data_IF_501026490321
#
_entry.id   IF_501026490321
#
_cell.length_a   1.000
_cell.length_b   1.000
_cell.length_c   1.000
_cell.angle_alpha   90.00
_cell.angle_beta   90.00
_cell.angle_gamma   90.00
#
_symmetry.space_group_name_H-M   'P 1'
#
loop_
_entity.id
_entity.type
_entity.pdbx_description
1 polymer ?
#
# COMPACT_ATOMS: atom_id res chain seq x y z
N UNK A 1 36.59 7.58 -74.69
CA UNK A 1 36.69 7.15 -73.15
C UNK A 1 35.64 8.11 -72.01
N UNK A 2 34.34 7.19 -71.88
CA UNK A 2 33.37 7.53 -71.31
C UNK A 2 33.56 6.57 -69.83
N UNK A 3 33.77 7.05 -68.74
CA UNK A 3 33.65 6.23 -67.71
C UNK A 3 32.17 6.21 -66.82
N UNK A 4 31.75 5.05 -67.36
CA UNK A 4 30.80 4.65 -66.75
C UNK A 4 30.61 4.76 -65.34
N UNK A 5 30.21 5.46 -64.21
CA UNK A 5 30.30 5.75 -62.28
C UNK A 5 28.96 4.24 -62.36
N UNK A 6 29.44 3.35 -61.53
CA UNK A 6 28.50 2.61 -60.79
C UNK A 6 28.22 2.60 -60.00
N UNK A 7 26.96 2.95 -60.12
CA UNK A 7 25.98 3.62 -58.48
C UNK A 7 26.15 2.10 -57.86
N UNK A 8 26.85 2.46 -56.55
CA UNK A 8 26.42 0.80 -55.58
C UNK A 8 25.29 1.06 -54.69
N UNK A 9 24.58 0.12 -54.45
CA UNK A 9 23.32 0.74 -54.09
C UNK A 9 23.40 0.32 -52.24
N UNK A 10 23.16 1.67 -51.87
CA UNK A 10 23.26 0.93 -50.11
C UNK A 10 22.83 0.29 -49.27
N UNK A 11 23.19 -0.61 -48.47
CA UNK A 11 22.50 -1.79 -47.74
C UNK A 11 21.29 -0.88 -47.45
N UNK A 12 20.10 -1.66 -47.41
CA UNK A 12 19.06 -1.27 -46.93
C UNK A 12 18.88 -1.82 -45.70
N UNK A 13 19.04 -0.78 -44.55
CA UNK A 13 18.74 -0.90 -43.08
C UNK A 13 17.61 -1.73 -42.98
N UNK A 14 17.94 -2.82 -42.31
CA UNK A 14 17.09 -3.57 -41.88
C UNK A 14 16.12 -3.10 -40.70
N UNK A 15 15.09 -3.12 -40.38
CA UNK A 15 14.50 -2.53 -38.95
C UNK A 15 14.86 -3.37 -37.78
N UNK A 16 15.41 -2.05 -37.34
CA UNK A 16 15.91 -2.59 -35.75
C UNK A 16 14.83 -2.68 -35.06
N UNK A 17 14.61 -3.99 -34.56
CA UNK A 17 14.21 -4.43 -33.50
C UNK A 17 14.14 -4.04 -32.03
N UNK A 18 13.76 -3.36 -31.13
CA UNK A 18 13.76 -3.00 -30.01
C UNK A 18 13.54 -3.88 -29.61
N UNK A 19 13.69 -5.08 -28.86
CA UNK A 19 13.35 -5.87 -27.43
C UNK A 19 13.38 -4.85 -26.11
N UNK A 20 11.84 -4.44 -26.06
CA UNK A 20 11.45 -3.40 -24.65
C UNK A 20 10.74 -5.12 -23.70
N UNK A 21 12.22 -5.41 -22.65
CA UNK A 21 11.78 -6.43 -22.11
C UNK A 21 11.42 -5.61 -20.77
N UNK A 22 9.66 -5.60 -20.46
CA UNK A 22 9.44 -4.74 -19.30
C UNK A 22 9.55 -5.54 -17.97
N UNK A 23 10.80 -5.85 -17.26
CA UNK A 23 10.39 -6.58 -15.67
C UNK A 23 9.55 -5.67 -14.79
N UNK A 24 8.28 -5.50 -14.47
CA UNK A 24 7.67 -4.59 -13.12
C UNK A 24 7.80 -5.51 -11.63
N UNK A 25 8.93 -6.50 -11.99
CA UNK A 25 9.31 -7.10 -10.96
C UNK A 25 10.16 -6.73 -9.71
N UNK A 26 9.31 -6.35 -8.66
CA UNK A 26 9.70 -5.61 -7.52
C UNK A 26 11.21 -6.38 -7.22
N UNK A 27 12.46 -6.22 -7.97
CA UNK A 27 13.46 -7.03 -7.16
C UNK A 27 13.61 -7.32 -5.77
N UNK A 28 13.81 -8.60 -4.98
CA UNK A 28 13.70 -8.36 -3.59
C UNK A 28 14.60 -8.61 -3.61
N UNK A 29 16.09 -8.11 -2.74
CA UNK A 29 17.26 -8.81 -2.53
C UNK A 29 16.92 -9.41 -1.16
N UNK A 30 17.93 -10.74 -2.03
CA UNK A 30 18.18 -11.84 -1.34
C UNK A 30 19.09 -11.01 0.25
N UNK A 31 18.20 -11.47 1.65
CA UNK A 31 19.59 -10.25 2.96
C UNK A 31 19.95 -11.48 3.11
N UNK A 32 20.50 -12.44 2.90
CA UNK A 32 21.49 -13.19 3.44
C UNK A 32 22.78 -13.50 2.18
N UNK A 33 22.39 -12.10 1.50
CA UNK A 33 23.68 -11.79 0.49
C UNK A 33 24.62 -11.35 2.00
N UNK A 34 25.79 -12.62 1.64
CA UNK A 34 27.11 -12.32 2.47
C UNK A 34 27.67 -11.32 2.28
N UNK A 35 27.28 -9.97 2.65
CA UNK A 35 27.57 -8.33 2.96
C UNK A 35 29.71 -9.04 2.70
N UNK A 36 29.64 -8.60 0.91
CA UNK A 36 31.38 -8.85 0.61
C UNK A 36 31.83 -7.85 1.65
N UNK A 37 32.96 -8.12 2.37
CA UNK A 37 33.97 -7.43 3.26
C UNK A 37 34.63 -6.58 2.48
N UNK A 38 34.65 -6.16 1.36
CA UNK A 38 34.93 -5.42 0.07
C UNK A 38 34.03 -4.59 -0.07
N UNK A 39 32.93 -4.36 0.07
CA UNK A 39 31.47 -3.61 -0.39
C UNK A 39 30.77 -3.36 0.80
N UNK A 40 31.71 -2.71 1.71
CA UNK A 40 31.05 -2.48 3.19
C UNK A 40 30.12 -1.34 3.09
N UNK A 41 28.62 -1.33 2.79
CA UNK A 41 27.70 -0.31 3.36
C UNK A 41 27.70 -0.32 4.77
N UNK A 42 27.02 0.83 4.38
CA UNK A 42 27.35 1.37 6.21
C UNK A 42 25.69 0.45 6.78
N UNK A 43 24.94 0.12 5.66
CA UNK A 43 23.78 -0.36 6.39
C UNK A 43 23.56 -1.24 5.11
N UNK A 44 22.03 -2.22 5.70
CA UNK A 44 21.68 -3.32 4.91
C UNK A 44 20.76 -2.26 4.17
N UNK A 45 20.66 -2.47 2.71
CA UNK A 45 19.81 -1.89 1.98
C UNK A 45 18.44 -3.12 1.93
N UNK A 46 16.98 -1.85 1.49
CA UNK A 46 16.18 -2.98 1.80
C UNK A 46 15.23 -3.00 0.30
N UNK A 47 15.42 -3.82 -0.02
CA UNK A 47 15.08 -4.10 -1.36
C UNK A 47 16.76 -3.50 -2.19
N UNK A 48 16.49 -4.14 -3.63
CA UNK A 48 17.36 -3.48 -4.56
C UNK A 48 17.31 -2.18 -4.55
N UNK A 49 18.73 -1.45 -4.66
CA UNK A 49 19.09 0.09 -4.61
C UNK A 49 18.59 0.62 -3.69
N UNK A 50 18.35 -0.57 -2.38
CA UNK A 50 17.75 0.42 -1.43
C UNK A 50 16.24 0.90 -1.76
N UNK A 51 15.46 0.39 -2.21
CA UNK A 51 14.50 1.19 -2.95
C UNK A 51 12.62 0.63 -2.62
N UNK A 52 12.97 -0.58 -2.22
CA UNK A 52 11.46 -1.30 -1.60
C UNK A 52 10.68 -0.69 -0.90
N UNK A 53 10.68 0.03 -0.04
CA UNK A 53 10.12 0.86 0.64
C UNK A 53 9.20 2.00 -0.28
N UNK A 54 9.93 2.74 -0.89
CA UNK A 54 9.75 3.68 -1.75
C UNK A 54 8.37 3.22 -2.54
N UNK A 55 8.98 2.09 -3.12
CA UNK A 55 8.21 1.47 -4.53
C UNK A 55 6.55 0.94 -3.84
N UNK A 56 6.93 0.61 -2.39
CA UNK A 56 6.16 0.21 -1.86
C UNK A 56 4.57 1.19 -1.30
N UNK A 57 5.41 2.71 -0.87
CA UNK A 57 4.61 3.84 -0.55
C UNK A 57 3.51 4.34 -2.27
N UNK A 58 4.54 3.87 -3.02
CA UNK A 58 3.79 4.60 -4.43
C UNK A 58 2.63 3.66 -5.05
N UNK A 59 3.02 2.36 -4.60
CA UNK A 59 1.78 1.55 -4.96
C UNK A 59 0.71 2.00 -4.02
N UNK A 60 1.21 1.84 -2.40
CA UNK A 60 -0.23 2.26 -1.47
C UNK A 60 -0.48 3.76 -1.97
N UNK A 61 -0.13 4.73 -2.82
CA UNK A 61 -0.67 5.95 -3.26
C UNK A 61 -1.56 5.87 -4.28
N UNK A 62 -1.15 4.98 -5.17
CA UNK A 62 -1.03 5.27 -6.57
C UNK A 62 -2.71 4.24 -6.92
N UNK A 63 -2.71 2.93 -6.31
CA UNK A 63 -3.81 2.14 -6.58
C UNK A 63 -4.86 2.26 -5.31
N UNK A 64 -5.75 2.64 -5.22
CA UNK A 64 -6.82 3.06 -4.87
C UNK A 64 -7.28 2.12 -4.18
N UNK A 65 -7.55 0.75 -4.70
CA UNK A 65 -8.28 -0.44 -3.92
C UNK A 65 -6.77 -1.41 -3.04
N UNK A 66 -5.68 -1.34 -3.14
CA UNK A 66 -4.70 -1.96 -2.42
C UNK A 66 -4.36 -0.47 -1.08
N UNK A 67 -4.78 0.50 -1.24
CA UNK A 67 -5.16 1.46 -0.20
C UNK A 67 -6.13 1.63 0.63
N UNK A 68 -7.72 1.30 0.17
CA UNK A 68 -8.74 1.27 0.91
C UNK A 68 -8.23 -0.23 1.88
N UNK A 69 -7.65 -1.51 1.29
CA UNK A 69 -7.36 -2.64 2.01
C UNK A 69 -6.31 -2.07 3.10
N UNK A 70 -5.57 -1.72 2.96
CA UNK A 70 -4.35 -1.09 4.27
C UNK A 70 -5.25 -0.44 5.01
N UNK A 71 -5.85 0.59 4.74
CA UNK A 71 -6.31 1.80 5.63
C UNK A 71 -7.53 0.56 6.24
N UNK A 72 -8.39 -0.45 5.79
CA UNK A 72 -9.53 -1.03 6.55
C UNK A 72 -9.00 -2.11 7.50
N UNK A 73 -7.59 -2.91 7.09
CA UNK A 73 -7.25 -3.66 8.12
C UNK A 73 -6.42 -2.86 9.10
N UNK A 74 -5.85 -1.66 9.08
CA UNK A 74 -5.25 -1.02 9.67
C UNK A 74 -6.33 -0.21 11.03
N UNK A 75 -7.68 -0.20 10.26
CA UNK A 75 -8.88 0.56 11.66
C UNK A 75 -9.42 -0.79 12.22
N UNK A 76 -9.29 -1.78 11.90
CA UNK A 76 -10.04 -3.50 12.44
C UNK A 76 -9.22 -3.70 13.41
N UNK A 77 -7.87 -3.62 13.13
CA UNK A 77 -6.88 -3.94 14.58
C UNK A 77 -6.74 -3.14 15.02
N UNK A 78 -7.05 -1.78 14.83
CA UNK A 78 -6.75 -0.64 16.22
C UNK A 78 -8.33 -0.52 16.81
N UNK A 79 -9.21 -1.41 16.25
CA UNK A 79 -10.63 -1.16 16.11
C UNK A 79 -11.06 -0.15 16.76
N UNK A 80 -11.52 0.41 17.86
CA UNK A 80 -11.59 1.69 18.69
C UNK A 80 -10.45 2.31 19.66
N UNK A 81 -9.37 1.75 19.71
CA UNK A 81 -8.25 2.08 20.17
C UNK A 81 -7.80 1.43 21.48
N UNK A 82 -7.42 1.75 22.19
CA UNK A 82 -6.76 0.52 23.66
C UNK A 82 -7.17 1.10 24.66
N UNK A 83 -7.56 0.07 25.34
CA UNK A 83 -7.65 0.78 27.20
C UNK A 83 -6.51 -0.10 27.85
N UNK A 84 -7.02 0.27 29.07
CA UNK A 84 -6.34 -0.57 30.80
C UNK A 84 -7.36 -0.48 31.89
N UNK A 85 -7.53 -1.05 32.82
CA UNK A 85 -8.21 -0.54 33.83
C UNK A 85 -6.80 -0.48 34.92
N UNK A 86 -5.86 -0.74 34.84
CA UNK A 86 -4.25 -0.22 35.61
C UNK A 86 -4.63 1.45 35.07
N UNK A 87 -4.38 1.87 36.91
CA UNK A 87 -4.47 3.23 36.57
C UNK A 87 -2.83 3.85 35.68
N UNK A 88 -1.68 2.78 35.97
CA UNK A 88 -0.16 3.11 35.75
C UNK A 88 -0.39 3.02 34.37
N UNK A 89 -0.82 1.76 33.45
CA UNK A 89 -1.14 1.69 31.91
C UNK A 89 -2.31 2.59 31.40
N UNK A 90 -3.00 3.06 31.71
CA UNK A 90 -3.85 3.96 31.39
C UNK A 90 -3.55 5.19 31.14
N UNK A 91 -2.62 5.93 32.30
CA UNK A 91 -2.40 6.99 32.15
C UNK A 91 -1.17 7.24 31.07
N UNK A 92 -0.01 6.51 30.84
CA UNK A 92 0.69 5.99 29.83
C UNK A 92 -0.11 5.88 28.66
N UNK A 93 -1.40 4.86 28.44
CA UNK A 93 -1.98 5.04 27.25
C UNK A 93 -2.57 6.26 26.73
N UNK A 94 -2.58 7.84 27.62
CA UNK A 94 -3.31 9.23 27.29
C UNK A 94 -2.12 9.74 27.41
N UNK A 95 -0.39 9.41 27.50
CA UNK A 95 0.57 10.29 27.38
C UNK A 95 1.71 9.27 27.49
N UNK A 96 2.17 8.86 26.05
CA UNK A 96 2.75 8.20 26.01
C UNK A 96 4.38 8.53 25.57
N UNK A 97 3.82 9.74 24.97
CA UNK A 97 5.18 10.78 24.74
C UNK A 97 5.33 12.30 24.84
N UNK A 98 6.03 13.03 24.54
CA UNK A 98 5.74 14.62 25.24
C UNK A 98 5.43 15.42 24.22
N UNK A 99 4.79 14.59 23.20
CA UNK A 99 4.13 15.23 22.29
C UNK A 99 3.01 15.48 22.06
N UNK A 100 2.08 14.91 23.22
CA UNK A 100 0.90 14.66 23.78
C UNK A 100 0.04 13.84 22.92
N UNK A 101 0.13 13.40 21.75
CA UNK A 101 -0.16 12.09 21.12
C UNK A 101 -0.68 10.96 21.57
N UNK A 102 -2.03 10.43 21.40
CA UNK A 102 -2.60 9.18 22.28
C UNK A 102 -1.89 8.04 21.57
N UNK A 103 -1.52 7.20 22.29
CA UNK A 103 -1.08 5.82 22.16
C UNK A 103 -1.63 5.12 20.76
N UNK A 104 -2.83 5.16 20.82
CA UNK A 104 -3.84 4.56 20.25
C UNK A 104 -3.58 5.11 18.13
N UNK A 105 -2.76 6.56 18.37
CA UNK A 105 -2.58 6.88 17.25
C UNK A 105 -0.79 6.70 16.86
N UNK A 106 0.07 6.26 17.71
CA UNK A 106 0.79 6.09 17.47
C UNK A 106 1.03 4.65 17.03
N UNK A 107 0.13 3.43 17.65
CA UNK A 107 -0.05 2.61 17.25
C UNK A 107 -0.91 2.24 15.82
N UNK A 108 -1.46 3.42 15.54
CA UNK A 108 -2.36 3.38 14.24
C UNK A 108 -0.99 3.59 13.16
N UNK A 109 -0.26 4.01 13.40
CA UNK A 109 1.03 4.20 12.87
C UNK A 109 1.76 2.91 12.34
N UNK A 110 2.03 2.58 13.55
CA UNK A 110 2.58 1.30 14.05
C UNK A 110 1.91 0.03 12.73
N UNK A 111 1.38 0.03 13.40
CA UNK A 111 -0.11 -1.17 12.33
C UNK A 111 -0.26 -0.18 10.63
N UNK A 112 -0.19 0.50 9.87
CA UNK A 112 -0.41 0.69 8.85
C UNK A 112 1.39 0.57 8.32
N UNK A 113 2.46 0.89 9.11
CA UNK A 113 3.73 0.30 8.20
C UNK A 113 4.02 -1.21 8.68
N UNK A 114 3.24 -1.93 9.44
CA UNK A 114 3.50 -2.94 9.60
C UNK A 114 3.04 -3.95 8.11
N UNK A 115 1.25 -3.43 7.78
CA UNK A 115 0.75 -4.00 6.92
C UNK A 115 1.28 -3.08 5.46
N UNK A 116 2.02 -2.46 5.57
CA UNK A 116 2.73 -1.82 4.20
C UNK A 116 3.94 -2.08 3.97
N UNK A 117 4.83 -2.68 4.79
CA UNK A 117 6.43 -2.89 4.41
C UNK A 117 6.98 -4.00 4.80
N UNK A 118 5.66 -5.11 5.87
CA UNK A 118 6.07 -5.92 6.86
C UNK A 118 6.76 -5.85 7.88
N UNK A 119 7.28 -4.53 8.14
CA UNK A 119 8.67 -3.94 8.78
C UNK A 119 7.36 -2.46 9.58
N UNK A 120 7.41 -2.70 11.09
CA UNK A 120 7.61 -0.97 11.67
C UNK A 120 8.64 -0.98 12.97
N UNK A 121 8.74 -0.17 13.13
CA UNK A 121 9.37 0.42 14.01
C UNK A 121 8.78 1.74 14.97
N UNK A 122 9.45 1.71 16.44
CA UNK A 122 9.40 2.53 17.63
C UNK A 122 10.24 2.48 18.01
N UNK A 123 10.51 4.19 18.60
CA UNK A 123 11.92 4.24 19.82
C UNK A 123 11.00 4.34 21.17
N UNK A 124 11.82 3.85 21.83
CA UNK A 124 11.97 3.43 23.31
C UNK A 124 12.85 4.98 24.16
N UNK A 125 12.38 5.57 25.01
CA UNK A 125 13.54 7.05 25.15
C UNK A 125 12.90 6.86 27.11
N UNK A 126 14.26 6.80 27.71
CA UNK A 126 13.68 6.48 29.16
C UNK A 126 15.09 6.58 29.91
N UNK A 127 14.88 6.72 31.31
CA UNK A 127 16.09 7.75 31.47
C UNK A 127 16.99 6.24 32.21
N UNK A 128 18.23 6.96 32.77
CA UNK A 128 19.43 5.64 33.08
C UNK A 128 18.25 5.09 34.32
N UNK A 129 17.57 5.69 35.48
CA UNK A 129 17.25 5.07 36.96
C UNK A 129 15.51 3.95 35.67
N UNK A 130 15.63 4.19 34.56
CA UNK A 130 13.63 3.79 33.74
C UNK A 130 12.75 4.30 35.09
N UNK A 131 12.53 5.29 34.72
CA UNK A 131 11.33 5.47 35.65
C UNK A 131 10.28 6.46 35.13
N UNK A 132 10.36 6.72 33.66
CA UNK A 132 9.78 7.01 32.83
C UNK A 132 9.87 6.54 31.65
N UNK A 133 8.85 5.84 30.73
CA UNK A 133 9.15 5.42 29.11
C UNK A 133 8.56 6.42 28.33
N UNK A 134 9.21 6.96 26.70
CA UNK A 134 8.23 7.71 25.88
C UNK A 134 8.52 6.85 24.87
N UNK A 135 7.18 6.93 23.98
CA UNK A 135 7.69 5.99 22.71
C UNK A 135 6.81 6.73 21.20
N UNK A 136 7.75 6.76 20.57
CA UNK A 136 7.57 7.65 19.47
C UNK A 136 7.18 6.57 17.75
N UNK A 137 6.94 6.55 17.89
CA UNK A 137 6.91 6.04 15.90
C UNK A 137 8.25 6.49 15.02
N UNK A 138 8.50 5.16 14.56
CA UNK A 138 9.42 5.93 13.57
C UNK A 138 8.95 5.55 12.30
N UNK A 139 9.23 5.95 10.98
CA UNK A 139 8.79 5.65 9.76
C UNK A 139 9.63 4.84 9.32
N UNK A 140 9.07 3.37 9.25
CA UNK A 140 9.65 2.32 8.33
C UNK A 140 10.06 2.74 7.29
N UNK A 141 9.64 3.64 6.18
CA UNK A 141 10.31 3.74 4.52
C UNK A 141 11.80 4.81 4.94
N UNK A 142 12.07 5.61 6.64
CA UNK A 142 13.24 6.32 7.19
C UNK A 142 14.10 5.67 8.01
N UNK A 143 13.95 4.32 7.93
CA UNK A 143 14.68 3.33 8.73
C UNK A 143 15.75 2.42 7.90
N UNK A 144 16.90 2.02 8.67
CA UNK A 144 17.66 1.18 7.59
C UNK A 144 18.79 0.25 9.09
N UNK A 145 18.64 -1.08 8.82
CA UNK A 145 19.67 -1.53 9.84
C UNK A 145 20.90 -1.44 9.31
N UNK A 146 21.81 -1.59 10.71
CA UNK A 146 23.20 -1.54 10.49
C UNK A 146 23.47 -2.68 10.04
N UNK A 147 24.84 -3.41 9.66
CA UNK A 147 25.56 -3.94 8.80
C UNK A 147 26.02 -5.11 10.58
N UNK A 148 26.24 -4.40 11.50
CA UNK A 148 26.67 -4.94 12.62
C UNK A 148 25.24 -6.30 13.62
N UNK A 149 24.19 -5.45 12.87
CA UNK A 149 22.85 -5.94 13.51
C UNK A 149 22.08 -5.29 14.58
N UNK A 150 23.41 -4.24 15.17
CA UNK A 150 22.65 -3.66 16.75
C UNK A 150 22.24 -2.73 16.55
N UNK A 151 22.15 -1.68 15.54
CA UNK A 151 21.66 -0.61 15.52
C UNK A 151 21.00 -0.11 14.37
N UNK A 152 19.99 0.59 14.27
CA UNK A 152 18.69 1.38 13.33
C UNK A 152 19.12 2.69 13.12
N UNK A 153 19.40 2.66 11.66
CA UNK A 153 19.63 4.27 10.88
C UNK A 153 18.70 4.22 10.69
N UNK A 154 18.50 6.13 11.05
CA UNK A 154 17.29 6.51 10.78
C UNK A 154 17.89 7.96 9.61
N UNK A 155 17.55 7.89 8.59
CA UNK A 155 17.76 9.22 7.62
C UNK A 155 16.42 9.86 6.99
N UNK A 156 16.22 10.71 6.47
CA UNK A 156 15.17 11.77 6.03
C UNK A 156 14.71 11.20 4.52
N UNK A 157 15.53 11.33 4.00
CA UNK A 157 15.88 10.59 2.46
C UNK A 157 16.67 10.04 2.44
N UNK A 158 17.19 8.33 1.80
CA UNK A 158 18.32 7.65 1.73
C UNK A 158 18.52 7.59 0.21
N UNK A 159 17.75 8.70 -0.61
CA UNK A 159 18.82 9.08 -2.15
C UNK A 159 19.77 9.83 -1.94
N UNK A 160 19.85 10.73 -0.47
CA UNK A 160 20.76 11.95 -0.89
C UNK A 160 21.79 11.32 0.33
N UNK A 161 21.86 10.18 1.14
CA UNK A 161 22.13 9.42 1.64
C UNK A 161 24.25 9.84 1.60
N UNK A 162 24.73 10.34 2.05
CA UNK A 162 26.29 10.51 1.67
C UNK A 162 27.44 9.80 2.84
N UNK A 163 26.71 8.42 3.07
CA UNK A 163 27.83 7.85 4.21
C UNK A 163 27.32 8.04 5.87
N UNK A 164 28.87 7.61 6.66
CA UNK A 164 28.73 7.70 8.21
C UNK A 164 29.02 8.99 8.54
N UNK A 165 29.65 9.93 7.11
CA UNK A 165 29.76 11.73 8.12
C UNK A 165 28.25 12.55 7.45
N UNK A 166 27.19 11.94 6.95
CA UNK A 166 26.23 12.78 6.96
C UNK A 166 25.40 13.02 8.45
N UNK A 167 25.11 14.63 8.37
CA UNK A 167 24.65 15.58 9.35
C UNK A 167 23.38 14.70 9.81
N UNK A 168 22.52 14.44 8.71
CA UNK A 168 20.95 13.77 9.10
C UNK A 168 20.66 12.31 9.31
N UNK A 169 22.05 11.84 9.35
CA UNK A 169 22.07 10.40 9.96
C UNK A 169 21.99 10.40 11.17
N UNK A 170 21.27 9.60 12.01
CA UNK A 170 20.69 9.37 13.30
C UNK A 170 21.10 7.76 13.57
N UNK A 171 21.75 6.98 14.42
CA UNK A 171 22.29 5.59 14.69
C UNK A 171 21.06 5.41 16.06
N UNK A 172 20.57 4.75 16.05
CA UNK A 172 20.06 4.54 17.54
C UNK A 172 20.18 2.72 17.69
N UNK A 173 21.00 2.09 19.00
CA UNK A 173 20.61 1.20 19.40
C UNK A 173 19.40 -0.35 18.64
N UNK A 174 19.42 -1.11 18.63
CA UNK A 174 18.35 -1.70 18.50
C UNK A 174 18.12 -2.59 19.76
N UNK A 175 16.60 -2.63 20.31
CA UNK A 175 16.35 -3.53 21.51
C UNK A 175 16.93 -4.72 21.32
N UNK A 176 17.37 -5.14 22.44
CA UNK A 176 17.38 -4.84 23.68
C UNK A 176 18.57 -3.49 24.05
N UNK A 177 19.19 -3.72 23.34
CA UNK A 177 20.42 -2.85 23.78
C UNK A 177 19.68 -1.06 23.87
N UNK A 178 20.48 -0.21 24.49
CA UNK A 178 20.31 1.39 24.31
C UNK A 178 21.14 1.79 24.74
N UNK A 179 21.40 3.11 23.78
CA UNK A 179 21.94 3.70 23.50
C UNK A 179 22.09 5.35 24.31
N UNK A 180 23.00 6.10 24.69
CA UNK A 180 22.80 7.31 25.39
C UNK A 180 22.61 8.40 23.83
N UNK A 181 21.40 9.51 24.40
CA UNK A 181 21.66 10.32 23.14
C UNK A 181 22.04 11.31 23.78
N UNK A 182 22.16 12.35 22.93
CA UNK A 182 22.57 13.78 22.73
C UNK A 182 21.77 14.48 24.25
N UNK A 183 20.69 14.59 24.46
CA UNK A 183 19.40 14.80 25.11
C UNK A 183 20.37 14.00 27.06
N UNK A 184 20.71 13.10 26.84
CA UNK A 184 21.64 12.35 28.32
C UNK A 184 20.36 11.70 28.61
N UNK A 185 19.77 11.29 27.36
CA UNK A 185 18.06 10.26 27.85
C UNK A 185 18.92 8.77 27.33
N UNK A 186 18.17 8.04 27.54
CA UNK A 186 18.44 6.21 26.52
C UNK A 186 17.58 5.89 25.81
N UNK A 187 17.77 5.53 25.14
CA UNK A 187 17.00 5.13 23.25
C UNK A 187 17.51 3.91 22.90
N UNK A 188 16.13 3.20 22.45
CA UNK A 188 16.33 2.13 21.70
C UNK A 188 15.00 1.88 20.80
N UNK A 189 15.58 1.34 19.55
CA UNK A 189 14.61 0.98 18.55
C UNK A 189 14.01 -0.81 18.73
N UNK A 190 12.68 -0.73 18.64
CA UNK A 190 12.35 -1.74 18.65
C UNK A 190 11.80 -1.84 16.87
N UNK A 191 12.09 -3.24 16.74
CA UNK A 191 11.79 -3.32 15.28
C UNK A 191 11.05 -4.57 15.64
N UNK A 192 9.21 -4.49 14.88
CA UNK A 192 8.69 -5.62 14.62
C UNK A 192 8.67 -5.77 13.10
N UNK A 193 8.73 -7.42 12.79
CA UNK A 193 8.47 -7.24 11.45
C UNK A 193 8.11 -9.11 11.08
N UNK A 194 7.58 -8.96 9.89
CA UNK A 194 6.40 -10.41 9.24
C UNK A 194 7.32 -11.28 9.05
N UNK A 195 7.61 -12.36 9.62
CA UNK A 195 8.34 -13.47 9.03
C UNK A 195 8.04 -14.13 7.63
N UNK A 196 9.26 -13.78 7.06
CA UNK A 196 9.70 -14.30 5.88
C UNK A 196 10.68 -15.00 5.45
N UNK A 197 10.56 -16.86 5.18
CA UNK A 197 12.11 -17.31 4.94
C UNK A 197 12.52 -16.65 4.03
N UNK A 198 14.08 -17.11 4.26
CA UNK A 198 15.29 -16.15 3.65
C UNK A 198 15.45 -14.65 3.48
N UNK A 199 14.01 -14.29 4.27
CA UNK A 199 14.66 -12.93 5.05
C UNK A 199 15.07 -12.61 6.48
N UNK A 200 16.10 -12.20 6.55
CA UNK A 200 17.10 -12.33 8.81
C UNK A 200 16.74 -10.90 8.66
N UNK A 201 16.57 -9.76 7.67
CA UNK A 201 17.01 -8.54 8.31
C UNK A 201 15.58 -8.32 8.35
N UNK A 202 14.93 -7.88 7.19
CA UNK A 202 13.92 -7.09 7.43
C UNK A 202 12.35 -8.25 6.77
N UNK A 203 11.05 -7.84 7.12
CA UNK A 203 10.28 -8.75 6.60
C UNK A 203 9.68 -8.11 5.23
N UNK A 204 8.81 -9.08 5.17
CA UNK A 204 8.09 -9.12 3.44
C UNK A 204 6.33 -8.66 3.48
N UNK A 205 5.84 -8.06 3.52
CA UNK A 205 4.40 -7.85 3.19
C UNK A 205 3.23 -8.59 3.56
N UNK A 206 2.97 -9.35 3.63
CA UNK A 206 1.68 -10.51 3.60
C UNK A 206 1.07 -11.01 1.80
N UNK A 207 1.10 -9.64 1.54
CA UNK A 207 0.39 -9.43 -0.12
C UNK A 207 1.21 -9.03 -1.40
N UNK A 208 2.51 -9.13 -0.29
CA UNK A 208 3.90 -9.25 -1.90
C UNK A 208 3.72 -10.30 -2.56
N UNK A 209 3.31 -11.58 -2.18
CA UNK A 209 3.31 -12.55 -3.32
C UNK A 209 2.15 -12.31 -4.54
N UNK A 210 1.13 -11.53 -4.25
CA UNK A 210 0.18 -10.47 -4.94
C UNK A 210 0.94 -9.63 -5.95
N UNK A 211 1.91 -8.72 -5.99
CA UNK A 211 2.19 -7.62 -6.04
C UNK A 211 2.37 -7.45 -7.51
N UNK A 212 2.15 -8.04 -8.63
CA UNK A 212 2.24 -7.88 -9.78
C UNK A 212 0.81 -7.50 -10.07
N UNK A 213 -0.05 -7.87 -9.31
CA UNK A 213 -2.05 -7.72 -9.53
C UNK A 213 -2.04 -6.54 -8.68
N UNK A 214 -1.19 -5.45 -7.40
CA UNK A 214 -1.58 -4.08 -7.66
C UNK A 214 -0.53 -3.42 -8.56
N UNK A 215 0.75 -3.96 -9.53
CA UNK A 215 0.34 -2.83 -10.21
C UNK A 215 0.12 -3.21 -11.63
N UNK A 216 -0.65 -4.21 -11.87
CA UNK A 216 -1.55 -4.43 -13.13
C UNK A 216 -2.85 -3.64 -12.98
N UNK A 217 -3.09 -3.02 -11.41
CA UNK A 217 -4.53 -2.48 -11.51
C UNK A 217 -4.25 -1.06 -11.06
N UNK A 218 -2.77 -0.33 -10.65
CA UNK A 218 -2.32 1.10 -10.93
C UNK A 218 -2.31 1.19 -12.32
N UNK A 219 -1.26 0.17 -13.16
CA UNK A 219 -1.65 0.18 -14.79
C UNK A 219 -2.75 0.11 -15.59
N UNK A 220 -3.66 -0.51 -15.13
CA UNK A 220 -5.29 -0.53 -16.11
C UNK A 220 -5.97 1.41 -15.66
N UNK A 221 -5.59 1.84 -14.40
CA UNK A 221 -5.88 3.21 -14.02
C UNK A 221 -5.10 3.86 -14.96
N UNK A 222 -3.54 4.42 -15.01
CA UNK A 222 -2.95 4.85 -15.83
C UNK A 222 -3.32 4.89 -17.21
N UNK A 223 -3.86 3.42 -17.86
CA UNK A 223 -4.35 3.32 -19.25
C UNK A 223 -5.64 3.79 -19.20
N UNK A 224 -6.38 3.69 -18.26
CA UNK A 224 -7.95 4.39 -18.72
C UNK A 224 -7.78 5.90 -18.46
N UNK A 225 -7.37 6.47 -17.64
CA UNK A 225 -6.85 8.22 -17.47
C UNK A 225 -6.23 8.60 -19.23
N UNK A 226 -5.53 7.79 -19.51
CA UNK A 226 -4.21 8.07 -20.86
C UNK A 226 -5.44 8.08 -22.02
N UNK A 227 -6.28 6.86 -22.06
CA UNK A 227 -7.93 7.03 -22.71
C UNK A 227 -8.73 7.99 -23.08
N UNK A 228 -8.46 8.08 -21.86
CA UNK A 228 -9.69 9.32 -21.58
C UNK A 228 -9.22 10.62 -22.28
N UNK A 229 -8.02 11.07 -21.89
CA UNK A 229 -6.97 11.93 -22.23
C UNK A 229 -6.65 11.82 -23.70
N UNK A 230 -6.90 11.14 -24.30
CA UNK A 230 -6.77 11.20 -25.63
C UNK A 230 -7.50 10.98 -26.45
N UNK A 231 -8.80 11.08 -26.03
CA UNK A 231 -10.34 11.54 -26.23
C UNK A 231 -10.52 10.16 -27.30
N UNK A 232 -10.41 9.05 -26.46
CA UNK A 232 -10.16 7.81 -26.99
C UNK A 232 -9.71 7.30 -28.40
N UNK A 233 -9.15 8.67 -28.71
CA UNK A 233 -7.74 7.78 -29.82
C UNK A 233 -7.35 6.82 -29.89
N UNK A 234 -7.66 5.79 -30.77
CA UNK A 234 -6.99 4.43 -30.72
C UNK A 234 -5.75 4.90 -31.41
N UNK A 235 -4.86 3.93 -30.89
CA UNK A 235 -2.88 3.66 -31.20
C UNK A 235 -3.43 2.69 -32.90
N UNK A 236 -2.55 4.05 -33.30
CA UNK A 236 -2.30 3.98 -35.03
C UNK A 236 -1.44 4.06 -35.55
N UNK A 237 -1.20 4.16 -36.96
CA UNK A 237 -0.33 4.22 -37.69
C UNK A 237 -0.86 5.03 -38.78
N UNK A 238 -0.56 6.19 -39.07
CA UNK A 238 -1.36 7.25 -40.05
C UNK A 238 -0.32 7.67 -40.81
N UNK A 239 -0.43 7.28 -42.10
CA UNK A 239 0.18 7.03 -43.83
C UNK A 239 0.04 8.14 -44.07
N UNK A 240 1.50 9.06 -44.18
CA UNK A 240 1.05 10.68 -45.11
C UNK A 240 1.79 9.68 -46.34
N UNK A 241 1.39 10.16 -47.56
CA UNK A 241 2.12 10.07 -48.79
C UNK A 241 2.09 11.45 -49.14
N UNK A 242 3.13 11.66 -50.28
CA UNK A 242 3.82 12.76 -50.79
C UNK A 242 4.76 13.21 -50.33
N UNK A 243 5.02 13.11 -49.20
CA UNK A 243 6.20 13.84 -48.54
C UNK A 243 7.71 13.37 -48.87
N UNK A 244 8.18 14.43 -50.10
CA UNK A 244 9.27 13.99 -50.69
C UNK A 244 10.89 14.84 -50.12
N UNK A 245 10.61 15.57 -49.09
CA UNK A 245 11.94 15.88 -48.55
C UNK A 245 12.16 15.82 -46.91
N UNK A 246 12.84 15.47 -46.48
CA UNK A 246 13.34 16.05 -44.94
C UNK A 246 12.88 16.45 -43.89
N UNK A 247 12.65 17.81 -44.38
CA UNK A 247 11.78 19.19 -44.21
C UNK A 247 10.83 19.32 -44.20
N UNK A 248 10.21 18.92 -45.00
CA UNK A 248 8.51 18.66 -45.15
C UNK A 248 7.67 17.66 -43.79
N UNK A 249 8.70 16.64 -43.87
CA UNK A 249 8.53 15.04 -42.88
C UNK A 249 8.39 15.96 -41.51
N UNK A 250 9.65 16.74 -41.59
CA UNK A 250 9.92 17.19 -40.07
C UNK A 250 8.84 18.57 -39.33
N UNK A 251 8.64 19.59 -40.73
CA UNK A 251 7.30 20.32 -40.27
C UNK A 251 6.36 19.70 -40.32
N UNK A 252 5.55 18.38 -40.88
CA UNK A 252 4.91 17.90 -40.70
C UNK A 252 4.28 17.27 -39.30
N UNK A 253 5.47 16.35 -38.99
CA UNK A 253 5.61 15.91 -37.27
C UNK A 253 5.44 17.12 -36.39
N UNK A 254 5.98 18.18 -36.31
CA UNK A 254 6.20 19.12 -35.41
C UNK A 254 4.84 19.35 -35.03
N UNK A 255 4.03 19.88 -36.33
CA UNK A 255 2.80 20.25 -36.75
C UNK A 255 1.75 19.31 -36.24
N UNK A 256 1.89 17.95 -36.01
CA UNK A 256 1.14 16.62 -35.51
C UNK A 256 1.26 16.62 -34.18
N UNK A 257 2.71 16.53 -33.95
CA UNK A 257 3.02 16.94 -32.44
C UNK A 257 2.17 17.43 -31.78
N UNK A 258 2.14 18.59 -31.90
CA UNK A 258 1.03 19.96 -31.99
C UNK A 258 -0.13 20.04 -31.33
N UNK A 259 -1.10 19.09 -32.36
CA UNK A 259 -2.01 18.43 -32.23
C UNK A 259 -2.78 17.52 -31.33
N UNK A 260 -1.84 16.40 -31.19
CA UNK A 260 -1.97 15.16 -30.99
C UNK A 260 -1.30 15.16 -29.36
N UNK A 261 -0.67 16.20 -29.05
CA UNK A 261 0.08 16.12 -27.91
C UNK A 261 1.52 15.14 -27.20
N UNK A 262 2.53 15.66 -26.73
CA UNK A 262 3.10 15.05 -25.86
C UNK A 262 2.99 14.22 -25.05
N UNK A 263 2.36 13.77 -25.15
CA UNK A 263 1.65 12.65 -23.85
C UNK A 263 2.57 11.77 -23.71
N UNK A 264 2.93 11.81 -22.40
CA UNK A 264 4.33 10.93 -21.68
C UNK A 264 4.15 9.72 -21.47
N UNK A 265 3.16 8.96 -21.95
CA UNK A 265 2.69 7.76 -21.85
C UNK A 265 2.55 7.07 -23.07
N UNK A 266 2.51 5.32 -23.48
CA UNK A 266 3.18 4.94 -24.62
C UNK A 266 1.70 4.75 -25.44
N UNK A 267 0.16 4.56 -24.21
CA UNK A 267 -0.92 4.51 -24.96
C UNK A 267 -1.28 5.55 -25.47
N UNK A 268 -2.38 5.35 -26.91
CA UNK A 268 -2.68 6.20 -27.97
C UNK A 268 -1.23 6.65 -28.54
N UNK A 269 0.00 6.72 -28.56
CA UNK A 269 0.42 7.03 -29.84
C UNK A 269 0.30 6.56 -30.91
N UNK A 270 0.15 7.83 -31.94
CA UNK A 270 0.28 7.61 -33.48
C UNK A 270 1.67 7.46 -33.98
N UNK A 271 2.09 6.74 -34.53
CA UNK A 271 2.75 6.45 -35.72
C UNK A 271 2.50 7.12 -36.81
N UNK A 272 3.72 7.81 -36.92
CA UNK A 272 3.59 8.32 -38.71
C UNK A 272 4.21 7.75 -39.48
N UNK A 273 4.13 7.52 -40.31
CA UNK A 273 4.94 7.34 -41.56
C UNK A 273 4.65 8.12 -42.52
N UNK A 274 5.63 8.72 -43.23
CA UNK A 274 5.66 9.23 -44.23
C UNK A 274 5.68 8.79 -45.44
N UNK A 275 5.69 8.36 -46.90
CA UNK A 275 5.81 7.76 -48.09
C UNK A 275 6.04 8.66 -49.05
N UNK A 276 7.18 8.89 -50.26
CA UNK A 276 7.47 9.70 -51.05
C UNK A 276 6.38 8.81 -52.28
N UNK A 277 6.27 9.53 -53.07
CA UNK A 277 5.48 9.76 -54.29
C UNK A 277 5.64 8.54 -55.19
N UNK A 278 5.18 7.64 -55.66
CA UNK A 278 5.49 6.73 -56.57
C UNK A 278 5.63 7.30 -58.15
N UNK A 279 6.50 6.92 -58.82
CA UNK A 279 6.94 7.51 -60.29
C UNK A 279 5.76 8.40 -60.90
N UNK A 280 7.11 8.94 -61.41
CA UNK A 280 6.08 10.34 -61.93
C UNK A 280 4.87 9.81 -62.74
N UNK A 281 3.69 10.55 -62.95
CA UNK A 281 2.51 10.14 -63.18
C UNK A 281 2.23 8.69 -62.69
N UNK A 282 1.77 8.32 -61.51
CA UNK A 282 0.84 7.45 -60.78
C UNK A 282 0.41 8.04 -59.37
N UNK A 283 -0.76 7.95 -59.19
CA UNK A 283 -1.46 9.00 -58.19
C UNK A 283 -0.92 8.98 -57.20
N UNK A 284 -1.16 9.34 -56.73
CA UNK A 284 -0.88 10.45 -54.76
C UNK A 284 -1.64 9.23 -53.98
N UNK A 285 -1.08 8.56 -53.44
CA UNK A 285 -1.86 7.82 -52.24
C UNK A 285 -3.08 8.63 -51.48
N UNK A 286 -3.96 8.30 -50.90
CA UNK A 286 -4.91 8.91 -49.63
C UNK A 286 -4.02 8.70 -48.62
N UNK A 287 -4.67 9.81 -47.61
CA UNK A 287 -3.79 10.01 -46.47
C UNK A 287 -4.44 8.46 -45.44
N UNK A 288 -3.90 7.27 -44.89
CA UNK A 288 -4.65 6.37 -44.71
C UNK A 288 -3.67 5.94 -42.80
N UNK A 289 -5.29 5.72 -42.37
CA UNK A 289 -5.33 5.28 -40.62
C UNK A 289 -5.16 3.85 -40.90
N UNK A 290 -4.40 2.82 -39.92
CA UNK A 290 -4.52 1.97 -39.77
C UNK A 290 -4.27 1.78 -38.78
N UNK A 291 -5.18 1.39 -37.79
CA UNK A 291 -5.38 0.80 -36.23
C UNK A 291 -4.61 -0.04 -36.18
N UNK A 292 -3.51 -0.08 -35.33
CA UNK A 292 -3.08 -1.44 -34.46
C UNK A 292 -4.35 -2.47 -33.88
N UNK A 293 -4.20 -3.48 -33.75
CA UNK A 293 -5.59 -4.08 -33.45
C UNK A 293 -6.05 -3.67 -32.14
N UNK A 294 -7.49 -3.57 -32.34
CA UNK A 294 -8.20 -3.28 -31.17
C UNK A 294 -8.79 -4.34 -30.26
N UNK A 295 -7.44 -4.18 -29.46
CA UNK A 295 -7.84 -5.51 -27.94
C UNK A 295 -9.19 -4.76 -27.65
N UNK A 296 -10.06 -6.16 -27.30
CA UNK A 296 -11.45 -6.05 -26.84
C UNK A 296 -11.57 -5.18 -25.69
N UNK A 297 -12.52 -3.84 -25.92
CA UNK A 297 -12.25 -3.31 -24.33
C UNK A 297 -12.85 -4.02 -23.32
N UNK A 298 -14.02 -5.32 -23.78
CA UNK A 298 -14.56 -6.05 -22.77
C UNK A 298 -13.37 -6.51 -21.97
N UNK A 299 -12.52 -7.30 -22.70
CA UNK A 299 -10.91 -8.31 -22.01
C UNK A 299 -10.51 -6.94 -21.07
N UNK A 300 -10.12 -5.49 -21.15
CA UNK A 300 -9.84 -4.81 -20.09
C UNK A 300 -10.36 -4.64 -18.93
N UNK A 301 -11.74 -4.56 -19.09
CA UNK A 301 -12.81 -4.12 -18.17
C UNK A 301 -12.85 -5.29 -17.28
N UNK A 302 -12.83 -6.98 -17.71
CA UNK A 302 -12.59 -7.71 -17.03
C UNK A 302 -11.31 -8.50 -16.26
N UNK A 303 -10.16 -7.80 -17.16
CA UNK A 303 -8.70 -7.84 -15.96
C UNK A 303 -8.65 -6.64 -14.84
N UNK A 304 -9.30 -5.62 -15.44
CA UNK A 304 -9.55 -4.43 -14.42
C UNK A 304 -10.28 -5.18 -12.92
N UNK A 305 -11.37 -6.19 -13.16
CA UNK A 305 -12.45 -6.23 -12.38
C UNK A 305 -12.03 -7.56 -11.47
N UNK A 306 -10.87 -8.38 -12.29
CA UNK A 306 -10.30 -9.19 -12.03
C UNK A 306 -8.87 -9.19 -10.73
N UNK A 307 -8.27 -8.19 -11.35
CA UNK A 307 -7.27 -8.04 -10.63
C UNK A 307 -7.89 -7.08 -9.18
N UNK A 308 -8.80 -6.38 -9.56
CA UNK A 308 -9.26 -5.60 -7.98
C UNK A 308 -9.69 -6.91 -7.02
N UNK A 309 -10.30 -8.06 -7.05
CA UNK A 309 -11.23 -9.04 -6.46
C UNK A 309 -9.79 -10.20 -6.27
N UNK A 310 -8.99 -10.13 -6.67
CA UNK A 310 -7.49 -10.50 -6.48
C UNK A 310 -6.73 -10.00 -5.52
N UNK A 311 -6.92 -8.54 -5.76
CA UNK A 311 -6.22 -7.80 -4.42
C UNK A 311 -7.12 -8.00 -3.09
N UNK A 312 -8.17 -8.17 -3.09
CA UNK A 312 -9.06 -8.99 -1.62
C UNK A 312 -8.24 -9.72 -1.06
N UNK A 313 -8.01 -11.00 -2.60
CA UNK A 313 -7.49 -12.19 -2.00
C UNK A 313 -6.42 -12.28 -1.18
N UNK A 314 -5.44 -11.70 -2.40
CA UNK A 314 -3.50 -11.57 -1.81
C UNK A 314 -3.52 -10.48 -0.50
N UNK A 315 -4.26 -10.23 -0.18
CA UNK A 315 -4.41 -9.38 1.22
C UNK A 315 -5.21 -10.04 2.59
N UNK A 316 -5.24 -11.42 1.65
CA UNK A 316 -5.90 -12.23 3.30
C UNK A 316 -7.43 -11.42 3.93
N UNK A 317 -7.95 -11.04 3.14
CA UNK A 317 -9.10 -10.16 3.70
C UNK A 317 -10.51 -10.15 2.83
N UNK A 318 -11.66 -9.97 3.61
CA UNK A 318 -12.84 -9.75 3.03
C UNK A 318 -13.35 -8.55 1.98
N UNK A 319 -14.31 -9.12 1.16
CA UNK A 319 -15.36 -7.90 0.46
C UNK A 319 -16.02 -7.12 1.44
N UNK A 320 -17.05 -7.70 2.46
CA UNK A 320 -17.86 -7.09 2.88
C UNK A 320 -17.02 -5.96 4.05
N UNK A 321 -16.02 -5.73 3.96
CA UNK A 321 -15.14 -5.41 5.30
C UNK A 321 -13.90 -4.35 4.97
N UNK A 322 -13.96 -3.99 3.22
CA UNK A 322 -13.46 -3.05 2.15
C UNK A 322 -14.29 -2.28 1.39
N UNK A 323 -13.73 -0.67 1.70
CA UNK A 323 -15.02 0.08 0.70
C UNK A 323 -14.96 -0.49 -0.78
N UNK A 324 -15.31 -1.45 -1.50
CA UNK A 324 -15.90 -1.69 -2.62
C UNK A 324 -17.27 -1.91 -2.72
N UNK A 325 -17.33 -1.61 -3.96
CA UNK A 325 -18.88 -1.22 -4.53
C UNK A 325 -19.65 -2.00 -4.87
N UNK A 326 -18.56 -2.96 -5.48
CA UNK A 326 -19.17 -3.73 -6.89
C UNK A 326 -20.24 -5.29 -6.16
N UNK A 327 -19.96 -5.05 -5.03
CA UNK A 327 -21.02 -6.01 -4.80
C UNK A 327 -22.91 -6.07 -4.01
N UNK A 328 -23.66 -6.24 -5.45
CA UNK A 328 -24.93 -6.33 -5.32
C UNK A 328 -25.42 -7.22 -4.05
N UNK A 329 -24.38 -7.45 -3.48
CA UNK A 329 -25.27 -8.61 -2.43
C UNK A 329 -24.73 -8.41 -0.74
N UNK A 330 -23.77 -7.42 -0.87
CA UNK A 330 -22.79 -7.20 0.55
C UNK A 330 -23.53 -5.91 1.63
N UNK A 331 -24.93 -5.61 1.84
CA UNK A 331 -25.58 -5.12 2.58
C UNK A 331 -26.48 -6.40 3.25
N UNK A 332 -26.20 -7.38 3.41
CA UNK A 332 -26.91 -8.65 4.51
C UNK A 332 -25.68 -8.58 5.29
N UNK A 333 -26.50 -7.99 6.63
CA UNK A 333 -25.77 -7.52 8.03
C UNK A 333 -25.19 -8.71 8.61
N UNK A 334 -25.93 -10.09 8.33
CA UNK A 334 -25.36 -11.23 8.79
C UNK A 334 -23.96 -12.00 7.99
N UNK A 335 -23.79 -11.31 6.63
CA UNK A 335 -22.48 -11.94 6.16
C UNK A 335 -21.68 -10.71 6.46
N UNK A 336 -21.68 -9.59 6.76
CA UNK A 336 -20.68 -8.32 7.38
C UNK A 336 -20.21 -8.70 8.40
N UNK A 337 -20.90 -9.34 9.36
CA UNK A 337 -20.98 -10.02 10.93
C UNK A 337 -20.20 -11.54 10.71
N UNK A 338 -20.44 -12.27 10.00
CA UNK A 338 -19.45 -13.67 9.99
C UNK A 338 -18.21 -13.33 8.97
N UNK A 339 -18.37 -12.33 7.90
CA UNK A 339 -17.02 -12.28 8.13
C UNK A 339 -16.05 -11.68 8.70
N UNK A 340 -16.57 -10.38 9.31
CA UNK A 340 -15.87 -10.00 10.49
C UNK A 340 -15.30 -10.65 11.92
N UNK A 341 -16.32 -12.21 12.20
CA UNK A 341 -15.87 -12.95 12.79
C UNK A 341 -14.49 -13.81 12.49
N UNK A 342 -14.56 -14.09 11.39
CA UNK A 342 -13.42 -14.97 10.62
C UNK A 342 -12.44 -13.90 11.09
N UNK A 343 -12.38 -12.64 10.37
CA UNK A 343 -11.27 -11.62 10.07
C UNK A 343 -10.65 -11.53 11.88
N UNK A 344 -11.53 -11.44 12.29
CA UNK A 344 -11.05 -11.41 13.68
C UNK A 344 -10.30 -12.45 14.31
N UNK A 345 -10.36 -13.36 14.06
CA UNK A 345 -9.96 -14.94 14.53
C UNK A 345 -8.54 -15.64 13.77
N UNK A 346 -8.87 -14.89 12.29
CA UNK A 346 -7.45 -15.37 11.35
C UNK A 346 -6.62 -14.31 10.91
N UNK A 347 -6.88 -12.90 11.57
CA UNK A 347 -6.05 -11.90 11.08
C UNK A 347 -5.83 -10.75 12.01
N UNK A 348 -7.19 -10.23 12.55
CA UNK A 348 -6.89 -9.14 13.43
C UNK A 348 -6.39 -9.71 14.59
N UNK A 349 -6.54 -10.90 15.64
CA UNK A 349 -6.10 -10.81 16.99
C UNK A 349 -4.69 -10.94 16.57
N UNK A 350 -4.69 -12.45 15.71
CA UNK A 350 -2.90 -12.62 15.56
C UNK A 350 -2.22 -11.21 15.61
N UNK A 351 -2.33 -10.23 14.64
CA UNK A 351 -1.56 -9.08 14.32
C UNK A 351 -1.69 -8.55 15.77
N UNK A 352 -2.63 -8.47 16.55
CA UNK A 352 -2.64 -7.52 17.59
C UNK A 352 -2.48 -8.29 18.44
N UNK A 353 -1.71 -9.69 18.79
CA UNK A 353 -0.57 -10.05 19.56
C UNK A 353 0.56 -10.28 19.50
N UNK A 354 0.90 -9.88 18.05
CA UNK A 354 2.66 -9.39 17.67
C UNK A 354 2.44 -8.26 18.58
N UNK A 355 1.97 -7.10 18.32
CA UNK A 355 1.67 -5.77 19.09
C UNK A 355 2.15 -6.03 20.86
N UNK A 356 0.99 -6.39 20.83
CA UNK A 356 0.87 -6.89 22.33
C UNK A 356 2.49 -7.56 23.15
N UNK A 357 2.76 -8.41 22.34
CA UNK A 357 3.88 -9.04 22.80
C UNK A 357 5.01 -8.22 22.54
N UNK A 358 5.49 -7.37 21.68
CA UNK A 358 6.12 -6.70 21.75
C UNK A 358 6.50 -5.59 22.57
N UNK A 359 5.42 -4.70 23.06
CA UNK A 359 5.15 -3.69 23.44
C UNK A 359 5.02 -4.21 24.79
N UNK A 360 4.65 -5.41 25.16
CA UNK A 360 4.65 -5.90 26.31
C UNK A 360 6.59 -6.06 27.13
N UNK A 361 7.16 -6.62 26.23
CA UNK A 361 8.64 -6.88 26.68
C UNK A 361 9.42 -5.84 26.93
N UNK A 362 8.98 -4.85 25.47
CA UNK A 362 10.26 -3.50 25.48
C UNK A 362 9.52 -2.54 26.37
N UNK A 363 8.53 -2.13 26.65
CA UNK A 363 8.09 -1.18 27.88
C UNK A 363 8.00 -2.29 29.54
N UNK A 364 8.71 -3.17 29.51
CA UNK A 364 8.81 -3.85 30.81
C UNK A 364 10.18 -3.65 31.13
N UNK A 365 11.05 -3.80 29.86
CA UNK A 365 12.40 -3.92 29.87
C UNK A 365 12.81 -2.19 30.34
N UNK A 366 11.83 -1.38 29.76
CA UNK A 366 11.93 0.16 30.21
C UNK A 366 11.28 0.16 31.75
N UNK A 367 10.89 -0.28 32.88
CA UNK A 367 10.17 -0.38 34.10
C UNK A 367 8.72 -0.39 33.85
N UNK A 368 7.98 -0.09 33.04
CA UNK A 368 6.86 0.14 32.62
C UNK A 368 6.16 -1.61 32.78
N UNK A 369 5.50 -2.67 33.27
CA UNK A 369 4.74 -3.00 33.03
C UNK A 369 2.65 -2.87 32.86
N UNK A 370 2.95 -3.41 31.55
CA UNK A 370 1.71 -3.02 30.50
C UNK A 370 0.83 -4.22 31.61
N UNK A 371 -0.48 -3.41 32.55
CA UNK A 371 -1.41 -4.78 33.27
C UNK A 371 -2.54 -4.38 32.18
N UNK A 372 -3.70 -5.25 32.00
CA UNK A 372 -4.74 -5.01 31.39
C UNK A 372 -5.47 -4.73 29.88
N UNK A 373 -3.94 -4.34 29.36
CA UNK A 373 -3.87 -3.91 28.28
C UNK A 373 -4.49 -4.45 26.94
N UNK A 374 -5.90 -4.01 26.64
CA UNK A 374 -6.92 -4.75 25.74
C UNK A 374 -7.12 -3.99 24.75
N UNK A 375 -7.25 -4.24 23.29
CA UNK A 375 -7.83 -3.64 22.07
C UNK A 375 -9.23 -4.02 22.42
N UNK A 376 -9.74 -2.42 21.86
CA UNK A 376 -11.13 -2.54 21.86
C UNK A 376 -12.12 -3.03 20.72
N UNK A 377 -12.34 -3.97 20.61
CA UNK A 377 -12.52 -4.71 19.19
C UNK A 377 -14.49 -4.21 19.40
N UNK A 378 -14.73 -3.80 18.29
CA UNK A 378 -15.85 -3.90 17.97
C UNK A 378 -16.86 -4.33 16.48
N UNK A 379 -17.37 -4.83 16.59
CA UNK A 379 -18.41 -5.22 15.18
C UNK A 379 -18.21 -3.76 14.40
N UNK A 380 -18.16 -4.28 13.10
CA UNK A 380 -18.98 -2.81 12.49
C UNK A 380 -20.43 -2.92 12.47
N UNK A 381 -21.18 -3.53 13.10
CA UNK A 381 -22.46 -3.78 12.77
C UNK A 381 -22.51 -4.31 14.63
N UNK A 382 -23.78 -4.03 15.03
CA UNK A 382 -24.11 -4.53 16.22
C UNK A 382 -25.06 -5.52 16.23
N UNK A 383 -25.02 -6.77 16.51
CA UNK A 383 -25.68 -8.25 16.68
C UNK A 383 -26.99 -7.70 17.76
N UNK A 384 -28.11 -7.38 17.37
CA UNK A 384 -29.38 -7.19 18.37
C UNK A 384 -29.38 -9.11 18.74
N UNK A 385 -28.91 -9.29 19.41
CA UNK A 385 -29.45 -10.54 20.42
C UNK A 385 -30.37 -10.70 20.64
N UNK A 386 -31.50 -11.59 19.88
CA UNK A 386 -33.06 -11.17 20.09
C UNK A 386 -32.90 -12.17 22.10
N UNK A 387 -31.98 -12.52 22.55
CA UNK A 387 -32.20 -13.31 23.85
C UNK A 387 -31.32 -11.92 24.82
N UNK A 388 -31.08 -10.98 24.63
CA UNK A 388 -30.90 -9.39 25.15
C UNK A 388 -31.41 -9.31 25.96
N UNK A 389 -31.37 -8.76 26.92
CA UNK A 389 -32.33 -7.55 27.38
C UNK A 389 -32.36 -6.16 26.72
N UNK A 390 -33.11 -5.77 26.52
CA UNK A 390 -33.60 -4.82 26.12
C UNK A 390 -32.71 -3.76 26.74
N UNK A 391 -32.34 -3.41 27.92
CA UNK A 391 -31.72 -2.73 28.59
C UNK A 391 -29.98 -2.97 28.49
N UNK A 392 -29.72 -4.13 28.18
CA UNK A 392 -28.38 -4.82 27.39
C UNK A 392 -27.84 -4.16 26.45
N UNK A 393 -28.86 -4.05 25.44
CA UNK A 393 -29.05 -3.61 24.03
C UNK A 393 -28.94 -1.80 24.03
N UNK A 394 -29.47 -1.19 25.23
CA UNK A 394 -29.24 0.14 24.96
C UNK A 394 -28.30 0.42 25.58
N UNK A 395 -27.60 0.01 26.57
CA UNK A 395 -26.26 -0.01 27.34
C UNK A 395 -25.00 0.08 26.38
N UNK A 396 -25.47 -1.39 25.30
CA UNK A 396 -24.20 -1.47 24.22
C UNK A 396 -24.33 -0.44 23.17
N UNK A 397 -25.58 0.29 23.07
CA UNK A 397 -25.85 1.26 21.79
C UNK A 397 -25.46 2.67 22.27
N UNK A 398 -24.92 2.91 23.67
CA UNK A 398 -24.73 4.45 24.07
C UNK A 398 -25.79 4.59 24.67
N UNK A 399 -26.98 4.56 24.79
CA UNK A 399 -28.32 4.91 24.98
C UNK A 399 -28.43 4.91 26.60
N UNK A 400 -29.40 5.72 27.03
CA UNK A 400 -29.76 5.62 28.73
C UNK A 400 -30.58 3.85 29.10
N UNK A 401 -30.41 3.35 30.26
CA UNK A 401 -30.83 2.14 30.30
C UNK A 401 -31.07 2.35 31.68
N UNK A 402 -32.10 1.63 32.23
CA UNK A 402 -32.37 1.42 33.76
C UNK A 402 -32.99 -0.14 33.84
N UNK A 403 -32.26 -0.55 34.72
CA UNK A 403 -31.74 -2.53 34.54
C UNK A 403 -33.24 -2.54 35.23
N UNK A 404 -33.98 -1.40 36.05
CA UNK A 404 -34.92 -1.57 37.06
C UNK A 404 -36.33 -1.62 36.24
N UNK A 405 -36.57 -1.14 35.45
CA UNK A 405 -37.55 -0.98 34.24
C UNK A 405 -37.79 -2.21 34.05
N UNK A 406 -39.02 -2.62 34.20
CA UNK A 406 -39.98 -3.68 33.66
C UNK A 406 -40.16 -3.87 32.33
N UNK A 407 -39.97 -3.07 31.52
CA UNK A 407 -39.74 -2.88 29.78
C UNK A 407 -38.50 -3.24 28.93
N UNK A 408 -37.72 -2.81 29.67
CA UNK A 408 -36.07 -2.82 29.35
C UNK A 408 -35.60 -4.63 30.20
N UNK A 409 -36.38 -4.77 30.68
CA UNK A 409 -36.26 -6.25 31.64
C UNK A 409 -36.87 -7.48 30.49
N UNK A 410 -37.50 -6.96 29.37
CA UNK A 410 -38.02 -7.76 28.32
C UNK A 410 -36.53 -7.78 27.82
N UNK A 411 -36.95 -9.29 27.19
CA UNK A 411 -35.91 -10.36 26.03
C UNK A 411 -36.36 -9.43 24.73
N UNK A 412 -35.42 -9.17 24.05
CA UNK A 412 -35.55 -8.33 22.77
C UNK A 412 -36.63 -8.84 21.60
N UNK A 413 -36.72 -10.63 21.81
CA UNK A 413 -37.94 -11.56 21.08
C UNK A 413 -38.90 -11.12 21.60
N UNK A 414 -39.06 -11.34 23.12
CA UNK A 414 -40.65 -10.90 23.38
C UNK A 414 -40.98 -9.71 23.01
N UNK A 415 -40.46 -8.44 22.92
CA UNK A 415 -40.95 -7.04 22.53
C UNK A 415 -41.40 -7.40 21.16
N UNK A 416 -40.10 -8.04 20.26
CA UNK A 416 -40.63 -8.23 18.82
C UNK A 416 -41.65 -9.32 18.25
N UNK A 417 -42.00 -10.08 19.27
CA UNK A 417 -43.69 -10.70 19.45
C UNK A 417 -44.77 -9.89 19.66
N UNK A 418 -44.33 -8.79 20.63
CA UNK A 418 -45.49 -8.20 21.33
C UNK A 418 -46.23 -7.13 20.20
N UNK A 419 -44.90 -6.50 19.28
CA UNK A 419 -45.29 -5.36 18.13
C UNK A 419 -45.86 -6.36 16.83
N UNK A 420 -45.79 -7.31 16.70
CA UNK A 420 -46.15 -8.65 15.78
C UNK A 420 -47.10 -9.12 16.30
N UNK A 421 -48.26 -9.16 17.44
CA UNK A 421 -49.46 -9.49 17.95
C UNK A 421 -50.15 -8.13 17.77
N UNK A 422 -49.43 -7.40 18.00
CA UNK A 422 -50.47 -5.48 17.70
C UNK A 422 -51.15 -5.17 16.41
N UNK A 423 -49.79 -5.50 15.49
CA UNK A 423 -50.06 -5.13 14.00
C UNK A 423 -50.97 -6.43 13.30
N UNK A 424 -51.57 -7.68 13.93
CA UNK A 424 -52.80 -8.56 13.29
C UNK A 424 -53.72 -8.72 14.17
N UNK A 425 -54.24 -7.79 15.01
CA UNK A 425 -55.60 -7.24 16.01
C UNK A 425 -55.20 -5.65 15.70
N UNK A 426 -56.10 -4.84 14.25
CA UNK A 426 -56.04 -3.81 14.57
C UNK A 426 -57.21 -3.16 15.16
#
# INVERSE_FOLDING_TARGET
MSTKKTHNPQPSQSPRFYEFSYSPVLDLVDTDVILDPSNIKVFVPFGIDNALPRQLIKLAREVPVHRAILNSKTNYILGQGVQSSDPVTASFLQLPNNRKELFSVTLKKLCFDYLTFGNCFYELVTNKKRSFVFVYHQDASRVRLHTDGKQALIHPNWDLFRGNSDKYLKSISLFPEFSSGDDGLLHSIVHIKDYEPEFSWYGIPSYFAGIRNVIISGLTNIWNQTRLESSFASPGMLVIPGVNSEADATALNTTMAGYFGALGTNSGKIVIQFMSDPAPGAAVGEVKFVPFSRDNEAHWLDLHTQSELSLITIHNWFPSLTPYSDMKSSFESGRILNEYEVAMATVIKPIQQVFHQSLQTSLAACGLQLKDFEFINSPPISRINPMNFVWEVRRDSGLEFDKTDPAQQLLVLQLQNTFASNMKNP
#
